data_IF_320588695162
#
_entry.id   IF_320588695162
#
_cell.length_a   1.000
_cell.length_b   1.000
_cell.length_c   1.000
_cell.angle_alpha   90.00
_cell.angle_beta   90.00
_cell.angle_gamma   90.00
#
_symmetry.space_group_name_H-M   'P 1'
#
loop_
_entity.id
_entity.type
_entity.pdbx_description
1 polymer ?
#
# COMPACT_ATOMS: atom_id res chain seq x y z
N UNK A 1 27.80 -8.29 5.28
CA UNK A 1 28.04 -7.13 4.68
C UNK A 1 26.93 -6.59 3.57
N UNK A 2 25.72 -6.04 3.38
CA UNK A 2 25.12 -5.96 2.72
C UNK A 2 25.67 -5.87 1.61
N UNK A 3 25.21 -6.40 -0.21
CA UNK A 3 25.71 -6.07 -1.09
C UNK A 3 25.43 -4.52 -1.66
N UNK A 4 26.80 -3.92 -2.68
CA UNK A 4 26.22 -2.80 -2.73
C UNK A 4 25.47 -2.81 -3.84
N UNK A 5 23.96 -2.98 -3.46
CA UNK A 5 22.66 -3.14 -4.23
C UNK A 5 21.72 -2.26 -3.39
N UNK A 6 21.02 -1.09 -4.13
CA UNK A 6 19.87 -0.71 -3.43
C UNK A 6 18.39 -1.43 -2.91
N UNK A 7 17.88 -1.12 -2.30
CA UNK A 7 16.48 -1.59 -1.95
C UNK A 7 15.62 -2.11 -3.40
N UNK A 8 15.68 -3.74 -3.12
CA UNK A 8 14.66 -4.18 -4.89
C UNK A 8 13.35 -3.40 -5.11
N UNK A 9 12.89 -2.61 -4.21
CA UNK A 9 12.03 -2.37 -4.79
C UNK A 9 12.04 -0.90 -5.73
N UNK A 10 13.52 -0.26 -5.02
CA UNK A 10 13.53 1.17 -5.70
C UNK A 10 14.29 0.66 -7.12
N UNK A 11 14.98 0.08 -7.00
CA UNK A 11 16.01 -0.71 -8.38
C UNK A 11 14.68 -0.91 -9.59
N UNK A 12 13.94 -1.54 -8.71
CA UNK A 12 12.59 -2.24 -9.68
C UNK A 12 11.39 -1.39 -10.42
N UNK A 13 11.58 0.17 -9.26
CA UNK A 13 10.63 1.14 -9.50
C UNK A 13 11.77 2.48 -10.70
N UNK A 14 12.78 2.07 -10.57
CA UNK A 14 14.21 3.13 -11.40
C UNK A 14 13.98 1.83 -13.06
N UNK A 15 13.74 0.71 -12.98
CA UNK A 15 13.59 -0.06 -14.07
C UNK A 15 12.52 0.61 -15.31
N UNK A 16 12.86 -0.22 -16.85
CA UNK A 16 12.03 0.35 -17.65
C UNK A 16 10.98 -0.60 -17.63
N UNK A 17 10.69 -1.48 -16.74
CA UNK A 17 9.59 -2.55 -16.45
C UNK A 17 8.64 -2.10 -15.60
N UNK A 18 7.53 -2.18 -15.68
CA UNK A 18 6.25 -2.06 -15.20
C UNK A 18 6.19 -2.61 -13.58
N UNK A 19 5.99 -2.35 -12.78
CA UNK A 19 5.73 -3.04 -11.56
C UNK A 19 4.73 -2.97 -11.02
N UNK A 20 4.30 -4.16 -10.71
CA UNK A 20 2.96 -4.35 -10.17
C UNK A 20 3.12 -5.08 -9.04
N UNK A 21 2.43 -4.53 -7.99
CA UNK A 21 2.82 -5.21 -6.50
C UNK A 21 1.10 -5.33 -6.00
N UNK A 22 1.12 -6.15 -5.34
CA UNK A 22 -0.46 -6.28 -4.47
C UNK A 22 -0.46 -6.00 -2.96
N UNK A 23 -1.25 -5.14 -2.46
CA UNK A 23 -1.45 -4.99 -1.04
C UNK A 23 -2.39 -6.12 -0.27
N UNK A 24 -1.83 -6.77 0.76
CA UNK A 24 -2.67 -7.38 1.48
C UNK A 24 -2.62 -6.97 2.90
N UNK A 25 -3.72 -7.32 3.29
CA UNK A 25 -4.11 -7.29 4.73
C UNK A 25 -4.04 -8.07 5.40
N UNK A 26 -3.23 -7.90 6.69
CA UNK A 26 -2.83 -8.96 7.77
C UNK A 26 -4.69 -9.81 8.48
N UNK A 27 -3.96 -10.65 9.07
CA UNK A 27 -5.24 -11.02 9.91
C UNK A 27 -5.54 -10.50 11.40
N UNK A 28 -6.72 -10.23 11.20
CA UNK A 28 -7.31 -9.44 12.52
C UNK A 28 -6.75 -10.23 13.79
N UNK A 29 -6.66 -8.63 14.71
CA UNK A 29 -5.73 -9.48 16.13
C UNK A 29 -7.44 -10.02 16.68
N UNK A 30 -8.60 -9.49 16.30
CA UNK A 30 -9.81 -9.87 17.36
C UNK A 30 -10.09 -11.47 16.82
N UNK A 31 -9.00 -12.29 15.88
CA UNK A 31 -9.58 -13.98 15.72
C UNK A 31 -9.06 -14.49 16.58
N UNK A 32 -9.95 -15.67 16.99
CA UNK A 32 -9.96 -17.08 17.60
C UNK A 32 -8.52 -17.67 17.48
N UNK A 33 -7.93 -17.56 17.93
CA UNK A 33 -6.74 -18.78 17.88
C UNK A 33 -6.38 -19.54 17.13
N UNK A 34 -7.76 -20.15 16.74
CA UNK A 34 -7.48 -21.01 15.26
C UNK A 34 -8.04 -20.68 14.35
N UNK A 35 -8.84 -19.70 13.81
CA UNK A 35 -8.76 -19.02 12.75
C UNK A 35 -8.03 -17.84 12.52
N UNK A 36 -7.26 -17.21 13.48
CA UNK A 36 -6.19 -16.67 13.46
C UNK A 36 -4.92 -17.38 12.56
N UNK A 37 -4.87 -18.47 13.58
CA UNK A 37 -3.28 -19.54 12.58
C UNK A 37 -4.34 -19.98 11.34
N UNK A 38 -5.08 -20.03 11.03
CA UNK A 38 -5.57 -20.51 9.50
C UNK A 38 -5.43 -19.31 8.57
N UNK A 39 -5.90 -17.82 8.90
CA UNK A 39 -5.23 -17.08 8.27
C UNK A 39 -4.10 -16.43 7.81
N UNK A 40 -3.41 -16.67 9.08
CA UNK A 40 -1.89 -16.49 9.10
C UNK A 40 -1.41 -17.57 7.83
N UNK A 41 -1.56 -18.53 7.67
CA UNK A 41 -1.14 -19.78 7.05
C UNK A 41 -1.83 -19.21 5.65
N UNK A 42 -2.93 -19.12 5.25
CA UNK A 42 -3.70 -18.30 3.98
C UNK A 42 -2.56 -17.30 3.69
N UNK A 43 -2.37 -16.33 4.13
CA UNK A 43 -1.41 -15.02 4.15
C UNK A 43 -0.01 -15.38 3.85
N UNK A 44 0.54 -16.66 4.45
CA UNK A 44 2.25 -17.18 4.36
C UNK A 44 2.04 -17.67 2.91
N UNK A 45 0.78 -18.91 2.28
CA UNK A 45 0.93 -18.83 0.84
C UNK A 45 0.50 -17.95 -0.14
N UNK A 46 -0.14 -17.16 0.30
CA UNK A 46 -0.72 -15.37 -0.50
C UNK A 46 1.06 -15.14 -0.74
N UNK A 47 1.69 -14.58 0.42
CA UNK A 47 3.03 -14.20 0.13
C UNK A 47 3.77 -14.66 -0.70
N UNK A 48 4.15 -16.18 -0.06
CA UNK A 48 5.15 -17.10 -1.01
C UNK A 48 4.68 -16.75 -2.27
N UNK A 49 3.44 -17.17 -2.84
CA UNK A 49 3.16 -17.34 -4.39
C UNK A 49 3.57 -16.07 -4.97
N UNK A 50 3.03 -15.05 -4.34
CA UNK A 50 3.30 -13.59 -4.91
C UNK A 50 4.85 -13.44 -5.45
N UNK A 51 5.33 -13.40 -4.35
CA UNK A 51 6.99 -13.22 -4.38
C UNK A 51 7.40 -14.47 -5.10
N UNK A 52 7.46 -15.59 -5.41
CA UNK A 52 8.00 -16.45 -6.28
C UNK A 52 7.46 -16.13 -7.58
N UNK A 53 7.12 -15.29 -8.02
CA UNK A 53 6.63 -14.57 -9.21
C UNK A 53 7.17 -12.95 -9.41
N UNK A 54 7.77 -13.12 -8.45
CA UNK A 54 8.91 -11.70 -8.50
C UNK A 54 7.96 -10.22 -8.08
N UNK A 55 6.87 -10.34 -7.53
CA UNK A 55 5.53 -9.30 -7.28
C UNK A 55 5.97 -8.78 -5.61
N UNK A 56 5.91 -7.84 -6.03
CA UNK A 56 6.31 -6.90 -4.65
C UNK A 56 4.60 -7.02 -3.58
N UNK A 57 4.65 -7.30 -2.13
CA UNK A 57 3.99 -7.22 -1.26
C UNK A 57 3.73 -6.18 -0.01
N UNK A 58 3.02 -5.84 -0.63
CA UNK A 58 2.37 -4.39 0.21
C UNK A 58 1.84 -5.10 1.53
N UNK A 59 2.18 -4.83 3.15
CA UNK A 59 1.46 -5.34 4.07
C UNK A 59 1.17 -4.28 4.76
N UNK A 60 -0.41 -4.57 4.92
CA UNK A 60 -1.15 -2.82 5.43
C UNK A 60 -0.78 -2.79 7.23
N UNK A 61 -1.09 -1.88 7.57
CA UNK A 61 -1.26 -1.50 9.22
C UNK A 61 -2.33 -0.81 9.20
N UNK A 62 -2.87 -0.84 10.76
CA UNK A 62 -3.87 -0.27 10.87
C UNK A 62 -4.18 1.29 10.96
N UNK A 63 -4.99 1.73 9.90
CA UNK A 63 -5.14 3.29 9.82
C UNK A 63 -5.79 3.96 10.68
N UNK A 64 -6.34 3.58 11.51
CA UNK A 64 -7.54 4.00 12.88
C UNK A 64 -6.93 3.57 14.08
N UNK A 65 -5.30 2.86 14.30
CA UNK A 65 -4.69 2.46 15.16
C UNK A 65 -5.41 1.32 16.31
N UNK A 66 -5.82 0.40 15.69
CA UNK A 66 -6.54 -0.68 16.22
C UNK A 66 -5.19 -1.30 16.43
N UNK A 67 -5.11 -2.48 17.52
CA UNK A 67 -4.45 -3.25 18.10
C UNK A 67 -3.76 -4.04 16.97
N UNK A 68 -3.92 -3.95 16.03
CA UNK A 68 -3.72 -5.17 14.76
C UNK A 68 -2.07 -5.87 15.90
N UNK A 69 -2.15 -6.77 16.14
CA UNK A 69 -1.02 -7.78 16.86
C UNK A 69 0.35 -7.15 15.67
N UNK A 70 1.04 -7.02 16.79
CA UNK A 70 2.91 -7.05 16.16
C UNK A 70 2.88 -8.38 14.49
N UNK A 71 2.50 -7.51 13.38
CA UNK A 71 2.44 -7.68 12.30
C UNK A 71 3.86 -8.35 11.79
N UNK A 72 4.98 -7.15 12.20
CA UNK A 72 6.53 -7.94 12.31
C UNK A 72 7.26 -9.11 12.51
N UNK A 73 6.27 -9.39 14.01
CA UNK A 73 6.27 -10.03 14.73
C UNK A 73 5.93 -11.64 14.01
N UNK A 74 4.74 -11.96 13.37
CA UNK A 74 4.18 -12.43 13.00
C UNK A 74 5.07 -13.33 11.76
N UNK A 75 5.04 -12.04 10.87
CA UNK A 75 5.58 -11.68 9.31
C UNK A 75 7.37 -12.73 9.78
N UNK A 76 8.15 -12.56 10.44
CA UNK A 76 9.23 -12.69 10.83
C UNK A 76 8.95 -13.87 11.37
N UNK A 77 8.31 -14.66 12.27
CA UNK A 77 8.05 -16.18 12.94
C UNK A 77 7.30 -16.81 11.43
N UNK A 78 6.57 -16.57 10.70
CA UNK A 78 6.10 -17.37 10.02
C UNK A 78 6.22 -17.65 8.47
N UNK A 79 7.20 -16.46 7.96
CA UNK A 79 7.35 -16.21 6.53
C UNK A 79 9.07 -17.30 6.83
N UNK A 80 9.14 -18.00 6.21
CA UNK A 80 10.27 -19.20 6.33
C UNK A 80 11.67 -18.58 5.36
N UNK A 81 12.81 -18.61 5.29
CA UNK A 81 14.33 -18.22 4.81
C UNK A 81 13.71 -18.49 3.25
N UNK A 82 13.12 -18.98 2.59
CA UNK A 82 12.35 -19.19 1.09
C UNK A 82 11.30 -17.97 0.70
N UNK A 83 11.22 -17.16 1.53
CA UNK A 83 10.49 -15.85 1.45
C UNK A 83 11.23 -14.89 0.70
N UNK A 84 11.55 -13.89 -0.29
CA UNK A 84 12.56 -12.71 0.10
C UNK A 84 12.01 -11.89 0.51
N UNK A 85 12.69 -11.10 1.76
CA UNK A 85 11.76 -10.25 2.43
C UNK A 85 12.29 -8.89 1.37
N UNK A 86 12.95 -8.93 0.83
CA UNK A 86 13.20 -7.65 0.28
C UNK A 86 12.16 -7.44 -0.89
N UNK A 87 11.18 -8.70 -1.26
CA UNK A 87 10.08 -8.10 -2.47
C UNK A 87 8.58 -7.78 -0.60
N UNK A 88 9.04 -7.58 0.43
CA UNK A 88 7.97 -7.37 1.00
C UNK A 88 8.13 -6.18 1.63
N UNK A 89 7.52 -5.36 1.61
CA UNK A 89 6.78 -3.73 2.00
C UNK A 89 6.19 -4.02 3.40
N UNK A 90 6.58 -3.16 4.25
CA UNK A 90 5.36 -3.38 5.61
C UNK A 90 4.69 -2.14 5.42
N UNK A 91 3.79 -1.30 5.98
CA UNK A 91 3.17 -0.10 6.04
C UNK A 91 3.33 -0.22 7.67
N UNK A 92 3.24 1.06 8.13
CA UNK A 92 3.93 2.04 9.62
C UNK A 92 3.26 3.03 9.69
N UNK A 93 2.21 3.42 10.46
CA UNK A 93 1.17 4.25 10.79
C UNK A 93 1.56 5.50 11.79
N UNK A 94 1.64 6.83 11.52
CA UNK A 94 1.66 7.43 12.79
C UNK A 94 0.80 7.20 13.81
N UNK A 95 -0.16 6.44 13.51
CA UNK A 95 -1.40 5.92 14.72
C UNK A 95 -0.74 5.40 16.11
N UNK A 96 0.44 4.30 15.99
CA UNK A 96 1.50 3.85 17.35
C UNK A 96 2.33 5.07 17.79
N UNK A 97 2.43 4.61 19.16
CA UNK A 97 3.21 5.63 19.81
C UNK A 97 4.98 5.65 18.76
N UNK A 98 5.46 7.05 19.47
CA UNK A 98 6.47 7.41 18.53
C UNK A 98 7.73 6.23 18.86
N UNK A 99 8.07 5.57 20.37
CA UNK A 99 8.68 5.11 20.69
C UNK A 99 8.46 3.54 19.64
N UNK A 100 7.23 2.98 19.39
CA UNK A 100 6.87 1.80 18.86
C UNK A 100 7.52 1.80 17.81
N UNK A 101 6.99 2.77 16.57
CA UNK A 101 7.39 3.25 15.20
C UNK A 101 8.68 2.77 14.86
N UNK A 102 9.49 3.65 15.79
CA UNK A 102 11.00 3.26 15.91
C UNK A 102 11.72 1.97 15.83
N UNK A 103 11.28 1.57 17.13
CA UNK A 103 11.45 0.04 17.26
C UNK A 103 11.00 -0.79 15.95
N UNK A 104 10.17 -0.67 15.78
CA UNK A 104 9.53 -1.16 14.15
C UNK A 104 10.09 -1.24 12.87
N UNK A 105 10.72 0.06 13.09
CA UNK A 105 11.21 0.32 11.66
C UNK A 105 12.91 -0.17 12.17
N UNK A 106 13.38 -0.33 13.17
CA UNK A 106 14.57 -1.33 13.68
C UNK A 106 14.73 -2.69 13.23
N UNK A 107 13.42 -2.82 13.67
CA UNK A 107 13.19 -4.39 13.62
C UNK A 107 13.47 -4.85 12.08
N UNK A 108 12.53 -4.41 11.34
CA UNK A 108 12.02 -4.52 10.31
C UNK A 108 13.68 -4.26 9.49
N UNK A 109 14.43 -3.77 9.37
CA UNK A 109 15.61 -3.48 9.43
C UNK A 109 16.80 -4.54 9.39
N UNK A 110 16.77 -5.05 10.60
CA UNK A 110 17.66 -6.26 11.42
C UNK A 110 16.56 -7.38 10.65
N UNK A 111 15.73 -7.69 10.10
CA UNK A 111 15.41 -8.82 9.70
C UNK A 111 15.25 -9.10 8.55
N UNK A 112 15.82 -7.79 7.98
CA UNK A 112 15.83 -7.72 6.39
C UNK A 112 14.89 -7.56 5.17
N UNK A 113 13.86 -6.75 5.87
CA UNK A 113 13.48 -5.78 5.03
C UNK A 113 13.57 -4.64 4.64
N UNK A 114 13.69 -4.09 3.42
CA UNK A 114 14.36 -3.15 2.57
C UNK A 114 13.72 -2.10 2.31
N UNK A 115 12.45 -2.01 2.93
CA UNK A 115 11.44 -0.48 2.22
C UNK A 115 10.30 -0.72 3.33
N UNK A 116 9.89 0.40 3.73
CA UNK A 116 8.85 0.96 4.35
C UNK A 116 8.15 1.89 3.77
N UNK A 117 6.91 1.40 3.97
CA UNK A 117 5.45 2.76 3.80
C UNK A 117 5.19 3.40 5.18
N UNK A 118 5.45 5.04 5.47
CA UNK A 118 5.05 5.50 6.60
C UNK A 118 3.59 6.44 6.18
N UNK A 119 2.83 6.39 6.61
CA UNK A 119 1.51 6.82 6.58
C UNK A 119 1.21 7.71 7.80
N UNK A 120 0.72 8.49 7.35
CA UNK A 120 -0.01 9.40 8.97
C UNK A 120 -1.23 8.86 9.37
N UNK A 121 -1.95 7.74 8.38
CA UNK A 121 -3.19 7.34 9.53
C UNK A 121 -4.41 8.46 9.44
N UNK A 122 -5.51 7.61 9.74
CA UNK A 122 -6.93 8.60 9.60
C UNK A 122 -6.60 9.69 11.07
N UNK A 123 -6.85 11.06 10.79
CA UNK A 123 -6.79 11.88 11.38
C UNK A 123 -8.06 12.14 12.28
N UNK A 124 -9.53 11.68 12.15
CA UNK A 124 -10.56 12.09 12.95
C UNK A 124 -10.98 10.43 13.95
N UNK A 125 -10.44 9.01 13.24
CA UNK A 125 -10.59 7.96 14.14
C UNK A 125 -9.48 7.44 14.52
N UNK A 126 -9.74 6.89 15.90
CA UNK A 126 -9.13 6.13 16.81
C UNK A 126 -7.76 7.08 17.86
N UNK A 127 -6.71 6.63 18.01
CA UNK A 127 -5.79 7.48 18.73
C UNK A 127 -4.91 8.39 17.74
N UNK A 128 -4.58 9.32 18.81
CA UNK A 128 -3.84 10.94 17.95
C UNK A 128 -2.78 9.82 17.39
N UNK A 129 -1.80 11.07 16.46
CA UNK A 129 -0.79 10.93 15.51
C UNK A 129 0.28 10.98 16.80
N UNK A 130 1.24 9.99 16.42
CA UNK A 130 2.45 10.40 17.67
C UNK A 130 3.30 11.40 17.10
N UNK A 131 2.82 11.89 16.04
CA UNK A 131 3.91 12.94 15.04
C UNK A 131 2.66 14.01 13.87
N UNK A 132 2.69 15.17 13.95
CA UNK A 132 1.95 15.79 12.89
C UNK A 132 1.37 15.55 11.57
N UNK A 133 3.20 15.13 11.13
CA UNK A 133 2.85 14.60 9.63
C UNK A 133 4.24 13.22 9.42
N UNK A 134 3.43 12.54 8.42
CA UNK A 134 4.45 10.94 8.68
C UNK A 134 5.49 11.47 7.92
N UNK A 135 6.28 12.79 7.42
CA UNK A 135 7.08 13.08 6.91
C UNK A 135 8.53 13.44 8.40
N UNK A 136 8.06 13.55 9.36
CA UNK A 136 8.39 13.53 11.26
C UNK A 136 8.97 12.20 11.47
N UNK A 137 7.89 11.49 10.84
CA UNK A 137 8.59 10.46 11.57
C UNK A 137 9.86 9.71 9.94
N UNK A 138 9.08 9.65 8.83
CA UNK A 138 10.55 9.53 8.56
C UNK A 138 11.70 9.96 8.49
N UNK A 139 11.79 11.03 8.40
CA UNK A 139 12.80 11.78 8.82
C UNK A 139 13.97 11.25 10.17
N UNK A 140 13.20 10.79 11.59
CA UNK A 140 13.45 10.40 12.44
C UNK A 140 13.77 8.51 12.12
N UNK A 141 13.48 7.91 11.49
CA UNK A 141 13.67 6.46 11.03
C UNK A 141 14.47 6.63 10.07
N UNK A 142 15.46 7.76 9.10
CA UNK A 142 16.27 7.90 7.85
C UNK A 142 17.90 8.43 8.84
N UNK A 143 17.35 9.04 10.09
CA UNK A 143 18.55 9.11 10.82
C UNK A 143 19.07 8.04 11.71
N UNK A 144 18.23 7.22 11.80
CA UNK A 144 18.68 5.82 12.70
C UNK A 144 19.01 4.72 11.98
N UNK A 145 18.48 4.75 10.12
CA UNK A 145 18.77 3.49 9.49
C UNK A 145 18.60 4.17 7.79
N UNK A 146 19.37 4.60 7.66
CA UNK A 146 20.08 5.25 6.22
C UNK A 146 19.60 3.84 4.94
N UNK A 147 20.00 3.50 4.81
CA UNK A 147 19.55 2.26 4.26
C UNK A 147 18.08 1.36 3.68
N UNK A 148 17.42 1.92 5.00
CA UNK A 148 15.50 1.69 4.67
C UNK A 148 15.17 2.68 3.73
N UNK A 149 14.56 1.85 2.62
CA UNK A 149 13.69 3.03 1.44
C UNK A 149 12.69 2.78 2.03
N UNK A 150 12.33 4.50 2.12
CA UNK A 150 10.75 5.03 2.64
C UNK A 150 9.87 5.46 1.70
N UNK A 151 8.66 4.73 1.91
CA UNK A 151 7.44 5.58 1.13
C UNK A 151 6.73 6.54 1.69
N UNK A 152 6.02 7.25 0.73
CA UNK A 152 5.23 8.54 1.21
C UNK A 152 3.88 8.01 0.58
N UNK A 153 3.13 9.30 0.36
CA UNK A 153 1.76 8.96 0.21
C UNK A 153 0.93 10.11 -0.38
N UNK A 154 0.15 9.91 -1.57
CA UNK A 154 -0.37 10.94 -2.46
C UNK A 154 -1.94 10.57 -2.51
N UNK A 155 -2.65 11.68 -2.80
CA UNK A 155 -3.92 11.38 -3.02
C UNK A 155 -4.19 12.25 -4.09
N UNK A 156 -4.90 11.44 -5.44
CA UNK A 156 -5.22 12.15 -6.56
C UNK A 156 -6.24 12.93 -6.87
N UNK A 157 -6.95 12.65 -5.81
CA UNK A 157 -8.85 13.28 -5.35
C UNK A 157 -8.64 14.36 -4.74
N UNK A 158 -7.66 14.68 -4.26
CA UNK A 158 -7.55 15.79 -3.28
C UNK A 158 -7.14 17.45 -4.68
N UNK A 159 -6.71 18.28 -4.01
CA UNK A 159 -5.75 19.58 -4.81
C UNK A 159 -4.53 18.89 -5.49
N UNK A 160 -4.37 19.03 -6.76
CA UNK A 160 -3.29 18.45 -7.35
C UNK A 160 -1.91 19.09 -7.16
N UNK A 161 -2.27 20.45 -7.12
CA UNK A 161 -1.29 21.26 -6.67
C UNK A 161 -0.87 21.35 -5.18
N UNK A 162 -1.73 20.98 -3.81
CA UNK A 162 -0.81 20.89 -3.01
C UNK A 162 -0.25 19.33 -2.71
N UNK A 163 -0.96 18.12 -3.34
CA UNK A 163 -0.81 17.04 -3.37
C UNK A 163 1.09 16.72 -3.80
N UNK A 164 1.28 17.68 -5.02
CA UNK A 164 2.24 17.47 -5.94
C UNK A 164 3.53 18.47 -4.60
N UNK A 165 2.92 19.73 -4.52
CA UNK A 165 3.55 20.37 -3.40
C UNK A 165 3.98 19.67 -2.15
N UNK A 166 3.42 18.77 -1.47
CA UNK A 166 3.69 17.61 -0.22
C UNK A 166 5.16 16.59 -0.85
N UNK A 167 4.94 16.15 -2.25
CA UNK A 167 5.97 15.18 -2.58
C UNK A 167 6.93 16.13 -2.90
N UNK A 168 7.18 17.50 -3.27
CA UNK A 168 8.18 18.27 -3.61
C UNK A 168 8.52 18.91 -2.61
N UNK A 169 8.29 18.93 -1.51
CA UNK A 169 9.01 19.47 -0.06
C UNK A 169 10.25 18.48 0.08
N UNK A 170 11.20 19.60 0.46
CA UNK A 170 12.38 19.66 0.59
C UNK A 170 12.43 18.19 2.01
N UNK A 171 11.55 18.49 2.94
CA UNK A 171 11.03 18.00 4.35
C UNK A 171 10.67 16.45 3.91
N UNK A 172 10.50 16.12 2.42
CA UNK A 172 9.66 14.80 2.85
C UNK A 172 10.22 13.32 2.36
N UNK A 173 11.72 12.86 2.72
CA UNK A 173 12.58 12.31 3.32
C UNK A 173 11.98 10.68 2.90
N UNK A 174 11.14 10.61 1.39
CA UNK A 174 10.59 9.52 0.58
C UNK A 174 11.47 9.44 -0.36
N UNK A 175 11.61 8.15 -0.78
CA UNK A 175 11.76 7.39 -2.04
C UNK A 175 11.04 7.56 -3.23
N UNK A 176 10.16 6.89 -2.68
CA UNK A 176 8.70 6.69 -3.65
C UNK A 176 7.68 6.98 -2.93
N UNK A 177 6.62 6.99 -4.07
CA UNK A 177 5.35 7.22 -3.04
C UNK A 177 4.20 6.25 -3.59
N UNK A 178 3.03 5.92 -2.63
CA UNK A 178 1.95 5.60 -3.30
C UNK A 178 0.79 6.40 -3.46
N UNK A 179 0.06 5.87 -4.03
CA UNK A 179 -1.30 7.29 -4.05
C UNK A 179 -2.68 6.45 -3.18
N UNK A 180 -3.83 7.24 -2.96
CA UNK A 180 -4.95 6.90 -3.01
C UNK A 180 -5.68 5.88 -3.92
N UNK A 181 -6.49 5.13 -3.61
CA UNK A 181 -7.01 4.03 -4.88
C UNK A 181 -7.52 4.94 -6.19
N UNK A 182 -7.11 4.40 -7.46
CA UNK A 182 -7.43 5.25 -8.48
C UNK A 182 -8.31 4.35 -9.63
N UNK A 183 -8.95 4.86 -10.27
CA UNK A 183 -9.69 3.68 -11.44
C UNK A 183 -10.08 4.49 -12.43
N UNK A 184 -10.34 3.87 -13.76
CA UNK A 184 -10.71 4.43 -14.89
C UNK A 184 -11.93 5.17 -14.87
N UNK A 185 -12.30 5.12 -13.78
CA UNK A 185 -13.87 6.16 -13.13
C UNK A 185 -13.04 8.12 -12.65
N UNK A 186 -12.04 7.63 -12.07
CA UNK A 186 -11.12 8.85 -11.71
C UNK A 186 -10.31 9.63 -12.30
N UNK A 187 -10.70 9.49 -13.74
CA UNK A 187 -9.81 10.09 -15.08
C UNK A 187 -9.44 11.48 -15.03
N UNK A 188 -10.33 12.52 -14.64
CA UNK A 188 -9.93 13.83 -14.61
C UNK A 188 -9.22 13.91 -13.34
N UNK A 189 -9.35 14.24 -12.08
CA UNK A 189 -8.53 13.62 -10.89
C UNK A 189 -6.84 12.81 -11.22
N UNK A 190 -6.87 12.18 -12.02
CA UNK A 190 -5.54 11.31 -12.35
C UNK A 190 -4.79 12.10 -13.04
N UNK A 191 -5.79 12.60 -14.22
CA UNK A 191 -5.16 13.56 -15.03
C UNK A 191 -4.53 14.80 -14.80
N UNK A 192 -4.80 15.55 -14.02
CA UNK A 192 -4.89 16.78 -13.31
C UNK A 192 -3.32 16.55 -12.21
N UNK A 193 -3.67 15.43 -11.26
CA UNK A 193 -2.15 14.98 -10.95
C UNK A 193 -1.04 14.58 -11.33
N UNK A 194 -0.99 13.95 -12.28
CA UNK A 194 0.06 13.95 -13.42
C UNK A 194 0.63 15.13 -14.16
N UNK A 195 -0.97 15.76 -14.72
CA UNK A 195 -0.20 16.91 -15.53
C UNK A 195 0.58 18.04 -14.68
N UNK A 196 0.15 17.92 -13.18
CA UNK A 196 0.61 19.22 -12.23
C UNK A 196 2.22 18.52 -12.05
N UNK A 197 1.96 17.17 -12.07
CA UNK A 197 3.58 15.62 -11.61
C UNK A 197 4.43 16.73 -12.46
N UNK A 198 4.16 16.44 -13.80
CA UNK A 198 5.32 17.05 -14.82
C UNK A 198 5.56 18.71 -15.09
N UNK A 199 4.11 19.19 -14.47
CA UNK A 199 4.72 20.63 -14.94
C UNK A 199 5.55 21.07 -13.95
N UNK A 200 5.35 20.33 -12.73
CA UNK A 200 6.63 20.75 -11.37
C UNK A 200 8.25 20.10 -11.37
N UNK A 201 8.72 18.77 -11.89
CA UNK A 201 8.98 18.01 -12.31
C UNK A 201 9.32 17.13 -11.28
N UNK A 202 7.88 16.29 -10.90
CA UNK A 202 8.10 15.52 -9.57
C UNK A 202 8.86 14.23 -10.37
N UNK A 203 9.91 13.81 -10.11
CA UNK A 203 10.84 12.48 -10.33
C UNK A 203 10.37 11.53 -9.70
N UNK A 204 9.86 11.61 -8.42
CA UNK A 204 9.88 10.39 -7.37
C UNK A 204 9.39 9.26 -7.94
N UNK A 205 8.87 8.32 -8.24
CA UNK A 205 8.79 7.10 -8.07
C UNK A 205 6.98 6.93 -7.85
N UNK A 206 6.33 6.77 -8.47
CA UNK A 206 4.67 6.36 -7.49
C UNK A 206 4.26 5.54 -7.95
N UNK A 207 3.43 4.41 -6.97
CA UNK A 207 2.78 3.73 -7.91
C UNK A 207 1.37 3.73 -7.30
N UNK A 208 0.20 3.23 -8.06
CA UNK A 208 -0.85 3.88 -8.34
C UNK A 208 -2.00 2.87 -8.29
N UNK A 209 -2.77 3.24 -6.97
CA UNK A 209 -3.28 2.36 -6.09
C UNK A 209 -4.64 1.52 -6.98
N UNK A 210 -5.05 0.03 -7.11
CA UNK A 210 -6.19 0.13 -7.85
C UNK A 210 -6.80 -0.85 -6.83
N UNK A 211 -8.41 -0.57 -6.60
CA UNK A 211 -8.95 -1.74 -5.74
C UNK A 211 -9.67 -2.90 -6.67
N UNK A 212 -9.40 -3.97 -6.26
CA UNK A 212 -9.88 -5.21 -6.69
C UNK A 212 -11.37 -5.55 -6.41
N UNK A 213 -12.05 -4.73 -6.74
CA UNK A 213 -13.86 -5.15 -7.14
C UNK A 213 -14.35 -6.16 -7.07
N UNK A 214 -14.56 -7.20 -6.08
CA UNK A 214 -15.07 -8.99 -6.55
C UNK A 214 -16.56 -8.81 -6.94
N UNK A 215 -17.63 -7.75 -6.21
CA UNK A 215 -18.52 -7.53 -6.99
C UNK A 215 -19.39 -6.11 -6.75
N UNK A 216 -20.07 -6.50 -7.17
CA UNK A 216 -21.24 -4.86 -6.72
C UNK A 216 -22.03 -5.30 -5.71
N UNK A 217 -21.56 -6.04 -4.75
CA UNK A 217 -22.84 -5.89 -3.96
C UNK A 217 -22.60 -4.72 -2.69
N UNK A 218 -24.17 -4.06 -2.99
CA UNK A 218 -24.57 -2.70 -2.54
C UNK A 218 -23.78 -2.77 -0.46
N UNK A 219 -24.03 -3.57 0.46
CA UNK A 219 -23.36 -3.25 1.45
C UNK A 219 -21.75 -3.24 1.94
N UNK A 220 -21.01 -4.20 0.82
CA UNK A 220 -19.62 -3.84 0.26
C UNK A 220 -19.27 -2.60 -0.16
N UNK A 221 -20.08 -2.27 -1.10
CA UNK A 221 -19.37 -0.62 -1.71
C UNK A 221 -19.79 0.12 -0.89
N UNK A 222 -20.82 0.38 -0.19
CA UNK A 222 -21.16 1.07 0.82
C UNK A 222 -20.60 1.16 2.15
N UNK A 223 -20.16 0.17 2.41
CA UNK A 223 -19.20 0.17 3.22
C UNK A 223 -17.70 0.98 3.25
N UNK A 224 -17.13 0.51 1.73
CA UNK A 224 -16.11 0.89 1.33
C UNK A 224 -16.07 2.67 1.13
N UNK A 225 -16.94 2.92 0.64
CA UNK A 225 -17.05 4.62 0.34
C UNK A 225 -17.22 5.12 1.55
N UNK A 226 -17.69 4.66 2.52
CA UNK A 226 -17.39 5.33 4.01
C UNK A 226 -15.71 6.00 4.22
N UNK A 227 -14.66 5.68 4.02
CA UNK A 227 -13.49 5.50 3.55
C UNK A 227 -12.55 5.39 2.42
N UNK A 228 -13.02 5.10 1.22
CA UNK A 228 -12.45 4.76 -0.14
C UNK A 228 -13.12 5.38 -1.25
N UNK A 229 -12.31 6.45 -1.81
CA UNK A 229 -13.18 7.01 -2.91
C UNK A 229 -13.77 5.74 -4.03
N UNK A 230 -14.77 5.16 -3.72
CA UNK A 230 -15.50 4.03 -4.93
C UNK A 230 -16.40 4.44 -5.51
N UNK A 231 -16.55 4.50 -6.99
CA UNK A 231 -17.41 4.80 -7.65
C UNK A 231 -18.65 3.92 -7.65
N UNK A 232 -19.30 4.03 -6.64
CA UNK A 232 -20.40 2.48 -6.74
C UNK A 232 -21.26 2.68 -8.10
N UNK A 233 -22.15 3.99 -8.40
CA UNK A 233 -23.26 3.81 -9.53
C UNK A 233 -22.22 3.15 -10.88
N UNK A 234 -21.53 3.61 -11.06
CA UNK A 234 -20.23 3.26 -12.16
C UNK A 234 -20.16 1.33 -12.59
N UNK A 235 -19.54 1.12 -11.46
CA UNK A 235 -19.15 -0.28 -10.65
C UNK A 235 -20.37 -1.04 -10.74
N UNK A 236 -21.58 -0.42 -10.60
CA UNK A 236 -22.79 -1.28 -9.91
C UNK A 236 -23.22 -1.56 -11.56
N UNK A 237 -23.19 -0.19 -12.41
CA UNK A 237 -23.55 -0.83 -13.79
C UNK A 237 -22.61 -1.68 -14.91
N UNK A 238 -21.15 -1.59 -14.62
CA UNK A 238 -19.89 -2.40 -15.32
C UNK A 238 -20.49 -4.03 -14.72
N UNK A 239 -21.03 -4.15 -13.63
CA UNK A 239 -20.93 -5.56 -13.31
C UNK A 239 -22.60 -6.24 -13.83
N UNK A 240 -23.39 -5.05 -13.36
CA UNK A 240 -24.95 -5.52 -14.16
C UNK A 240 -24.97 -5.56 -16.04
N UNK A 241 -23.45 -4.70 -16.63
CA UNK A 241 -23.33 -5.47 -18.04
C UNK A 241 -22.81 -6.54 -18.41
N UNK A 242 -22.10 -7.22 -17.13
CA UNK A 242 -21.55 -8.25 -17.45
C UNK A 242 -19.92 -8.49 -17.37
N UNK A 243 -19.41 -7.82 -16.82
CA UNK A 243 -18.17 -7.26 -16.13
C UNK A 243 -17.52 -7.96 -15.49
N UNK A 244 -16.35 -8.66 -15.20
CA UNK A 244 -16.07 -9.37 -14.40
C UNK A 244 -14.80 -8.91 -13.61
N UNK A 245 -14.33 -8.91 -12.68
CA UNK A 245 -13.56 -7.87 -11.60
C UNK A 245 -12.05 -8.40 -12.43
N UNK A 246 -11.72 -9.46 -12.77
CA UNK A 246 -10.41 -9.03 -13.55
C UNK A 246 -10.50 -7.58 -14.70
N UNK A 247 -11.52 -7.93 -15.41
CA UNK A 247 -11.53 -6.64 -16.83
C UNK A 247 -12.04 -5.43 -16.14
N UNK A 248 -12.50 -5.39 -14.94
CA UNK A 248 -12.88 -4.19 -14.33
C UNK A 248 -11.18 -3.71 -14.12
N UNK A 249 -10.33 -4.71 -13.54
CA UNK A 249 -9.25 -3.70 -13.00
C UNK A 249 -7.79 -4.02 -14.00
N UNK A 250 -8.31 -4.69 -14.84
CA UNK A 250 -7.66 -4.69 -16.62
C UNK A 250 -7.96 -3.50 -17.13
N UNK A 251 -9.25 -2.93 -17.21
CA UNK A 251 -9.68 -1.39 -17.61
C UNK A 251 -8.84 -0.46 -16.90
N UNK A 252 -9.05 -0.83 -15.74
CA UNK A 252 -8.04 0.44 -14.61
C UNK A 252 -6.80 0.75 -15.11
N UNK A 253 -5.76 -0.49 -14.72
CA UNK A 253 -4.43 -0.28 -15.33
C UNK A 253 -4.13 -0.26 -16.53
N UNK A 254 -4.95 -0.16 -17.95
CA UNK A 254 -4.78 0.23 -19.24
C UNK A 254 -5.17 1.69 -19.19
N UNK A 255 -6.29 2.28 -18.73
CA UNK A 255 -6.13 3.70 -18.44
C UNK A 255 -4.93 4.38 -17.79
N UNK A 256 -4.98 4.06 -16.56
CA UNK A 256 -3.56 4.61 -16.12
C UNK A 256 -2.04 4.34 -16.86
N UNK A 257 -1.92 3.26 -17.55
CA UNK A 257 -0.82 3.10 -18.41
C UNK A 257 -1.14 3.52 -19.79
N UNK A 258 -2.28 4.34 -20.24
CA UNK A 258 -2.35 5.38 -21.06
C UNK A 258 -2.12 6.64 -21.08
N UNK A 259 -2.17 7.46 -19.46
CA UNK A 259 -2.23 7.99 -18.77
C UNK A 259 -0.74 8.58 -18.52
N UNK A 260 0.40 7.55 -18.73
CA UNK A 260 1.69 7.36 -18.28
C UNK A 260 1.75 7.08 -17.39
N UNK A 261 0.95 6.60 -15.94
CA UNK A 261 1.67 5.54 -14.63
C UNK A 261 1.92 4.07 -15.21
N UNK A 262 3.49 4.17 -14.47
CA UNK A 262 3.87 2.75 -15.08
C UNK A 262 3.91 1.64 -14.19
N UNK A 263 3.76 2.13 -12.86
CA UNK A 263 3.71 1.54 -11.98
C UNK A 263 2.41 1.24 -10.81
N UNK A 264 2.07 -0.23 -10.47
CA UNK A 264 0.58 -0.09 -9.52
C UNK A 264 0.62 -1.52 -8.53
N UNK A 265 0.05 -1.24 -7.49
CA UNK A 265 -0.50 -1.64 -6.75
C UNK A 265 -1.86 -1.89 -6.60
N UNK A 266 -2.36 -3.62 -6.46
CA UNK A 266 -3.68 -3.87 -6.48
C UNK A 266 -4.13 -4.42 -5.12
N UNK A 267 -4.98 -3.13 -4.36
CA UNK A 267 -5.75 -3.22 -3.21
C UNK A 267 -6.73 -4.60 -2.96
N UNK A 268 -6.22 -5.99 -2.05
CA UNK A 268 -6.90 -6.88 -1.90
C UNK A 268 -7.05 -6.99 -0.91
N UNK A 269 -8.78 -6.85 0.05
CA UNK A 269 -8.32 -6.21 1.25
C UNK A 269 -8.66 -7.67 1.73
N UNK A 270 -8.65 -8.66 1.67
CA UNK A 270 -9.39 -10.26 2.11
C UNK A 270 -8.13 -11.12 1.43
N UNK A 271 -7.12 -11.35 2.33
CA UNK A 271 -6.41 -13.16 2.14
C UNK A 271 -7.21 -14.25 1.89
N UNK A 272 -8.26 -14.21 2.50
CA UNK A 272 -9.52 -15.78 2.54
C UNK A 272 -10.28 -15.81 1.98
N UNK A 273 -11.05 -16.76 1.22
CA UNK A 273 -11.85 -16.45 0.55
C UNK A 273 -13.16 -16.99 1.47
N UNK A 274 -14.19 -15.64 1.66
CA UNK A 274 -15.10 -16.04 2.70
C UNK A 274 -15.99 -17.39 2.48
N UNK A 275 -15.98 -18.21 3.37
CA UNK A 275 -16.98 -18.98 3.61
C UNK A 275 -18.40 -19.00 2.96
N UNK A 276 -18.23 -18.03 2.59
CA UNK A 276 -19.97 -17.64 1.61
C UNK A 276 -19.74 -17.39 0.09
N UNK A 277 -18.70 -17.50 -0.48
CA UNK A 277 -18.67 -17.67 -1.75
C UNK A 277 -18.55 -19.10 -2.48
N UNK A 278 -18.66 -19.85 -1.54
CA UNK A 278 -18.95 -21.12 -2.07
C UNK A 278 -20.52 -21.58 -1.95
#
# INVERSE_FOLDING_TARGET
MPSGRGPALLESLSAEKSVIAAELRPPRAELETAASMDAWIDTYHGVKSLTREGTFVFLTDSAVGLKEEDNLRHLVSNLGTDVPRSCIVPFLTCKHPLDYCLAYAERAYMHGFEALVVLGGDKSVGPPRCVNHAWELRDQIRRHRPGLALGGWANPHADASAQVGHLLDDRVSAEFFLTQIVSHHSRGAVERFLGEGVRRGLHMPGMFGIFYYRSANPRTLSALSGFLPVPVQELSGEFAGGATPEEICARSIRFLSEAGVRHFYICLLYTSPSPRDS
#
